data_IF_903697150795
#
_entry.id   IF_903697150795
#
_cell.length_a   1.000
_cell.length_b   1.000
_cell.length_c   1.000
_cell.angle_alpha   90.00
_cell.angle_beta   90.00
_cell.angle_gamma   90.00
#
_symmetry.space_group_name_H-M   'P 1'
#
loop_
_entity.id
_entity.type
_entity.pdbx_description
1 polymer ?
#
# COMPACT_ATOMS: atom_id res chain seq x y z
N UNK A 1 -21.58 -8.05 9.12
CA UNK A 1 -20.78 -6.80 8.90
C UNK A 1 -20.10 -7.49 10.02
N UNK A 2 -18.69 -7.08 9.51
CA UNK A 2 -17.51 -7.61 11.06
C UNK A 2 -17.34 -6.91 12.30
N UNK A 3 -17.39 -7.02 13.48
CA UNK A 3 -17.17 -6.14 14.46
C UNK A 3 -15.91 -5.48 14.39
N UNK A 4 -16.30 -3.80 15.03
CA UNK A 4 -15.11 -3.08 14.82
C UNK A 4 -13.64 -3.05 15.76
N UNK A 5 -13.70 -4.15 16.69
CA UNK A 5 -12.59 -5.19 16.93
C UNK A 5 -11.69 -5.88 16.03
N UNK A 6 -12.35 -6.06 14.91
CA UNK A 6 -11.81 -7.14 13.82
C UNK A 6 -11.19 -6.47 12.80
N UNK A 7 -12.17 -5.32 12.35
CA UNK A 7 -11.63 -4.07 11.69
C UNK A 7 -10.33 -3.34 12.01
N UNK A 8 -10.32 -2.85 13.25
CA UNK A 8 -9.34 -2.18 13.59
C UNK A 8 -8.30 -3.22 13.47
N UNK A 9 -8.64 -4.61 13.88
CA UNK A 9 -7.03 -5.59 13.57
C UNK A 9 -6.79 -6.03 12.35
N UNK A 10 -7.42 -5.98 11.36
CA UNK A 10 -7.03 -6.01 9.96
C UNK A 10 -6.78 -4.55 9.37
N UNK A 11 -7.03 -3.26 9.72
CA UNK A 11 -5.89 -2.30 9.18
C UNK A 11 -4.92 -1.76 10.06
N UNK A 12 -4.95 -2.47 11.26
CA UNK A 12 -4.02 -2.00 12.24
C UNK A 12 -2.37 -3.15 11.86
N UNK A 13 -2.83 -4.40 11.71
CA UNK A 13 -1.54 -5.36 11.58
C UNK A 13 -1.97 -5.83 9.99
N UNK A 14 -3.01 -6.35 9.00
CA UNK A 14 -3.08 -6.50 7.72
C UNK A 14 -2.81 -5.35 7.03
N UNK A 15 -3.07 -3.96 6.80
CA UNK A 15 -2.44 -3.17 6.04
C UNK A 15 -1.60 -2.16 6.35
N UNK A 16 -1.44 -2.11 7.64
CA UNK A 16 0.20 -1.62 7.96
C UNK A 16 1.41 -3.20 7.91
N UNK A 17 0.82 -4.14 7.88
CA UNK A 17 2.01 -4.79 8.44
C UNK A 17 2.91 -4.36 9.12
N UNK A 18 2.04 -4.48 10.62
CA UNK A 18 1.99 -4.24 12.06
C UNK A 18 2.93 -5.26 12.91
N UNK A 19 3.96 -5.01 13.20
CA UNK A 19 4.65 -6.18 14.59
C UNK A 19 4.94 -5.29 16.18
N UNK A 20 5.01 -6.10 17.16
CA UNK A 20 5.38 -5.55 18.72
C UNK A 20 6.48 -6.53 18.74
N UNK A 21 7.47 -5.83 19.61
CA UNK A 21 8.98 -5.88 19.93
C UNK A 21 8.75 -5.56 21.71
N UNK A 22 8.94 -6.53 22.31
CA UNK A 22 9.41 -6.60 24.04
C UNK A 22 10.57 -5.73 23.75
N UNK A 23 10.87 -4.94 24.46
CA UNK A 23 11.46 -3.54 24.97
C UNK A 23 12.74 -4.23 25.95
N UNK A 24 11.90 -4.96 26.90
CA UNK A 24 13.09 -5.87 28.01
C UNK A 24 13.56 -7.02 27.39
N UNK A 25 12.89 -7.98 26.85
CA UNK A 25 13.71 -8.88 26.31
C UNK A 25 14.43 -9.39 24.86
N UNK A 26 14.21 -8.06 23.89
CA UNK A 26 13.96 -7.68 22.68
C UNK A 26 12.93 -9.03 21.59
N UNK A 27 12.32 -9.86 22.60
CA UNK A 27 11.34 -10.72 21.73
C UNK A 27 10.66 -9.88 20.65
N UNK A 28 10.46 -10.27 19.37
CA UNK A 28 9.89 -10.10 18.00
C UNK A 28 8.62 -10.49 18.22
N UNK A 29 7.22 -10.16 17.70
CA UNK A 29 6.10 -10.67 17.66
C UNK A 29 5.40 -10.04 15.85
N UNK A 30 4.99 -10.95 15.44
CA UNK A 30 3.67 -10.98 14.43
C UNK A 30 2.19 -10.17 15.09
N UNK A 31 1.66 -9.12 14.81
CA UNK A 31 1.05 -8.41 15.31
C UNK A 31 0.68 -7.83 16.41
N UNK A 32 0.20 -7.22 16.86
CA UNK A 32 -0.10 -6.03 18.25
C UNK A 32 0.32 -7.42 19.27
N UNK A 33 1.02 -6.59 20.26
CA UNK A 33 0.58 -7.42 21.82
C UNK A 33 1.03 -6.74 22.73
N UNK A 34 -0.16 -6.36 23.87
CA UNK A 34 -0.43 -5.66 25.07
C UNK A 34 1.15 -5.93 26.14
N UNK A 35 1.50 -7.51 25.86
CA UNK A 35 2.59 -8.21 27.11
C UNK A 35 3.19 -9.16 26.10
N UNK A 36 4.66 -9.17 26.33
CA UNK A 36 5.30 -10.37 26.41
C UNK A 36 5.50 -11.70 26.69
N UNK A 37 5.02 -12.48 25.85
CA UNK A 37 4.78 -13.87 26.82
C UNK A 37 5.96 -14.79 27.53
N UNK A 38 7.17 -13.72 27.55
CA UNK A 38 8.13 -14.06 28.04
C UNK A 38 8.67 -13.35 29.31
N UNK A 39 8.37 -12.04 29.23
CA UNK A 39 8.46 -11.44 30.35
C UNK A 39 7.00 -11.18 31.44
N UNK A 40 6.08 -11.83 30.56
CA UNK A 40 4.69 -11.55 31.36
C UNK A 40 4.52 -10.28 31.92
N UNK A 41 3.42 -9.75 32.78
CA UNK A 41 3.08 -8.72 32.81
C UNK A 41 4.13 -7.42 33.02
N UNK A 42 5.51 -8.16 33.41
CA UNK A 42 6.27 -6.57 33.45
C UNK A 42 6.77 -5.32 32.38
N UNK A 43 6.04 -6.57 31.12
CA UNK A 43 6.59 -6.08 29.75
C UNK A 43 5.18 -5.03 29.77
N UNK A 44 3.88 -5.22 29.92
CA UNK A 44 2.82 -3.89 29.88
C UNK A 44 3.48 -2.79 29.84
N UNK A 45 2.83 -1.65 28.75
CA UNK A 45 3.45 -0.65 28.18
C UNK A 45 5.05 -0.55 27.95
N UNK A 46 5.27 -1.96 27.85
CA UNK A 46 7.02 -1.80 27.44
C UNK A 46 7.31 -2.47 25.45
N UNK A 47 6.04 -2.61 25.31
CA UNK A 47 5.84 -3.54 23.98
C UNK A 47 6.15 -1.48 22.97
N UNK A 48 6.97 -2.12 21.72
CA UNK A 48 7.53 -1.07 21.01
C UNK A 48 6.86 -1.68 19.60
N UNK A 49 6.32 -0.83 18.71
CA UNK A 49 6.20 -1.27 17.28
C UNK A 49 6.93 -1.42 16.45
N UNK A 50 6.82 -2.47 15.69
CA UNK A 50 7.25 -2.78 14.25
C UNK A 50 6.80 -2.52 13.40
N UNK A 51 7.20 -1.81 12.44
CA UNK A 51 7.00 -1.99 10.95
C UNK A 51 7.61 -2.47 10.08
N UNK A 52 7.16 -3.53 9.26
CA UNK A 52 7.72 -4.65 8.29
C UNK A 52 7.11 -3.58 6.74
N UNK A 53 6.02 -3.44 6.72
CA UNK A 53 5.90 -2.78 5.38
C UNK A 53 6.84 -2.29 4.18
N UNK A 54 8.11 -1.60 5.06
CA UNK A 54 9.15 -1.11 4.17
C UNK A 54 10.42 -1.99 3.80
N UNK A 55 10.11 -2.97 4.87
CA UNK A 55 11.24 -3.80 5.29
C UNK A 55 11.04 -4.93 3.74
N UNK A 56 12.19 -4.99 3.79
CA UNK A 56 12.67 -6.66 2.55
C UNK A 56 12.67 -8.00 3.56
N UNK A 57 11.73 -8.83 3.50
CA UNK A 57 11.72 -10.29 4.26
C UNK A 57 12.17 -11.25 3.17
N UNK A 58 12.19 -12.47 3.72
CA UNK A 58 12.59 -13.76 3.00
C UNK A 58 11.65 -14.25 2.86
N UNK A 59 11.42 -15.46 1.52
CA UNK A 59 10.53 -16.21 1.38
C UNK A 59 10.58 -17.58 1.89
N UNK A 60 10.69 -18.20 3.17
CA UNK A 60 10.85 -19.31 3.71
C UNK A 60 10.90 -20.86 2.87
N UNK A 61 9.39 -20.55 3.21
CA UNK A 61 8.74 -22.01 2.37
C UNK A 61 7.47 -21.65 1.47
N UNK A 62 7.23 -22.06 1.02
CA UNK A 62 6.00 -21.84 0.21
C UNK A 62 5.07 -23.37 -0.06
N UNK A 63 3.80 -22.95 -0.59
CA UNK A 63 2.75 -23.89 -1.37
C UNK A 63 2.38 -23.58 -2.20
N UNK A 64 1.59 -24.23 -3.36
CA UNK A 64 1.47 -23.91 -4.33
C UNK A 64 -0.40 -24.48 -4.35
N UNK A 65 -1.08 -23.26 -4.13
CA UNK A 65 -2.64 -23.32 -3.79
C UNK A 65 -3.17 -23.60 -5.23
N UNK A 66 -3.86 -24.59 -5.90
CA UNK A 66 -4.38 -24.84 -6.99
C UNK A 66 -5.81 -24.55 -7.09
N UNK A 67 -6.58 -25.03 -6.14
CA UNK A 67 -8.28 -24.66 -5.87
C UNK A 67 -8.28 -23.94 -4.44
N UNK A 68 -8.83 -22.55 -4.70
CA UNK A 68 -9.05 -21.63 -4.15
C UNK A 68 -9.94 -21.73 -3.39
N UNK A 69 -10.19 -20.97 -1.75
CA UNK A 69 -11.11 -21.27 -1.19
C UNK A 69 -12.41 -20.06 -1.62
N UNK A 70 -13.84 -20.45 -1.59
CA UNK A 70 -15.13 -19.15 -2.05
C UNK A 70 -14.33 -17.85 -2.33
N UNK A 71 -13.96 -17.16 -0.82
CA UNK A 71 -13.82 -15.48 -1.35
C UNK A 71 -11.94 -15.39 -2.25
N UNK A 72 -11.44 -16.39 -2.46
CA UNK A 72 -10.67 -16.51 -3.28
C UNK A 72 -10.38 -17.01 -4.58
N UNK A 73 -11.37 -17.44 -4.68
CA UNK A 73 -11.69 -17.85 -6.10
C UNK A 73 -11.38 -17.47 -7.56
N UNK A 74 -11.82 -15.85 -7.35
CA UNK A 74 -11.73 -15.11 -8.76
C UNK A 74 -9.84 -15.03 -8.89
N UNK A 75 -9.06 -15.11 -7.40
CA UNK A 75 -7.82 -15.22 -7.84
C UNK A 75 -7.02 -16.34 -8.20
N UNK A 76 -7.70 -17.13 -9.04
CA UNK A 76 -7.23 -18.42 -9.61
C UNK A 76 -5.90 -18.95 -8.53
N UNK A 77 -5.34 -19.59 -9.27
CA UNK A 77 -4.16 -20.44 -8.35
C UNK A 77 -3.38 -19.32 -7.84
N UNK A 78 -2.66 -19.53 -6.80
CA UNK A 78 -1.85 -18.26 -5.82
C UNK A 78 -0.59 -19.33 -5.25
N UNK A 79 1.10 -18.71 -4.95
CA UNK A 79 1.48 -19.44 -4.11
C UNK A 79 1.28 -18.61 -2.75
N UNK A 80 1.22 -19.26 -1.86
CA UNK A 80 1.20 -18.97 -0.39
C UNK A 80 2.14 -19.70 -0.08
N UNK A 81 2.48 -18.84 1.52
CA UNK A 81 3.64 -19.26 2.25
C UNK A 81 4.29 -18.43 3.28
N UNK A 82 5.23 -18.54 3.88
CA UNK A 82 6.17 -17.60 5.24
C UNK A 82 6.84 -17.07 4.79
N UNK A 83 6.75 -15.54 4.68
CA UNK A 83 8.25 -14.76 4.85
C UNK A 83 8.39 -14.22 6.20
N UNK A 84 9.75 -14.58 6.81
CA UNK A 84 10.50 -14.14 7.68
C UNK A 84 11.57 -12.67 7.47
N UNK A 85 11.25 -11.94 8.96
CA UNK A 85 11.75 -10.80 8.97
C UNK A 85 13.23 -10.78 10.32
N UNK A 86 13.75 -9.94 10.10
CA UNK A 86 14.86 -10.31 11.13
C UNK A 86 15.52 -11.64 11.27
N UNK A 87 16.22 -12.04 10.41
CA UNK A 87 16.36 -13.02 10.32
C UNK A 87 15.69 -14.41 10.85
N UNK A 88 14.31 -14.36 10.89
CA UNK A 88 13.70 -15.87 11.12
C UNK A 88 13.28 -15.49 12.57
N UNK A 89 13.39 -14.22 13.28
CA UNK A 89 12.71 -14.28 14.70
C UNK A 89 11.04 -13.71 14.36
N UNK A 90 10.80 -13.01 13.25
CA UNK A 90 9.45 -13.19 13.10
C UNK A 90 8.94 -13.58 11.43
N UNK A 91 8.15 -14.26 11.63
CA UNK A 91 7.32 -15.22 10.21
C UNK A 91 6.00 -14.60 10.18
N UNK A 92 5.56 -14.27 9.08
CA UNK A 92 4.17 -13.72 8.74
C UNK A 92 3.54 -14.61 7.73
N UNK A 93 2.22 -14.85 7.55
CA UNK A 93 1.55 -15.92 6.22
C UNK A 93 2.24 -14.52 5.03
N UNK A 94 2.29 -15.07 3.63
CA UNK A 94 2.02 -14.69 2.28
C UNK A 94 1.39 -15.15 1.78
N UNK A 95 1.20 -14.39 0.79
CA UNK A 95 0.92 -14.29 -0.79
C UNK A 95 1.64 -13.72 -2.01
N UNK A 96 2.31 -14.73 -2.62
CA UNK A 96 3.01 -13.97 -3.53
C UNK A 96 1.90 -13.42 -4.57
N UNK A 97 2.56 -12.15 -5.42
CA UNK A 97 0.96 -11.84 -6.25
C UNK A 97 2.40 -11.11 -7.55
N UNK A 98 1.39 -10.81 -8.54
CA UNK A 98 2.21 -10.30 -9.94
C UNK A 98 2.94 -11.91 -10.71
N UNK A 99 2.20 -13.10 -10.31
CA UNK A 99 2.58 -14.05 -10.91
C UNK A 99 1.10 -14.94 -11.50
N UNK A 100 1.36 -15.20 -13.26
CA UNK A 100 0.48 -15.95 -13.55
C UNK A 100 0.49 -17.35 -13.63
N UNK A 101 0.06 -18.01 -13.05
CA UNK A 101 0.40 -19.18 -12.66
C UNK A 101 -0.33 -20.53 -13.31
N UNK A 102 0.36 -21.12 -14.17
CA UNK A 102 -0.24 -22.29 -15.10
C UNK A 102 -0.28 -23.63 -14.37
N UNK A 103 -1.34 -24.62 -14.74
CA UNK A 103 -1.35 -25.66 -13.66
C UNK A 103 -0.36 -26.85 -13.75
N UNK A 104 0.57 -26.51 -14.71
CA UNK A 104 1.84 -27.36 -14.57
C UNK A 104 2.48 -27.62 -13.26
N UNK A 105 3.62 -28.36 -13.31
CA UNK A 105 4.63 -28.83 -12.07
C UNK A 105 5.19 -27.59 -11.92
N UNK A 106 5.15 -26.52 -10.95
CA UNK A 106 5.65 -25.55 -10.77
C UNK A 106 6.57 -26.01 -9.21
N UNK A 107 8.09 -25.63 -9.53
CA UNK A 107 9.23 -26.06 -8.88
C UNK A 107 9.00 -25.28 -8.16
N UNK A 108 8.64 -25.43 -6.58
CA UNK A 108 8.23 -24.40 -5.49
C UNK A 108 9.49 -23.98 -5.07
N UNK A 109 10.87 -24.91 -5.06
CA UNK A 109 12.56 -24.61 -5.13
C UNK A 109 13.03 -23.02 -5.50
N UNK A 110 12.59 -22.61 -6.64
CA UNK A 110 12.83 -21.99 -7.05
C UNK A 110 12.44 -20.12 -7.01
N UNK A 111 11.32 -20.57 -5.59
CA UNK A 111 10.46 -19.23 -4.91
C UNK A 111 11.71 -19.28 -3.56
N UNK A 112 11.62 -20.39 -3.03
CA UNK A 112 12.05 -20.18 -1.59
C UNK A 112 13.47 -20.00 -1.54
N UNK A 113 13.47 -19.22 -0.39
CA UNK A 113 15.13 -18.30 0.30
C UNK A 113 15.01 -17.26 -1.11
N UNK A 114 14.26 -16.55 -1.86
CA UNK A 114 14.17 -15.48 -2.47
C UNK A 114 13.83 -14.17 -1.47
N UNK A 115 14.07 -12.96 -1.67
CA UNK A 115 13.77 -11.92 -0.96
C UNK A 115 12.63 -11.14 -1.73
N UNK A 116 11.67 -11.06 -0.75
CA UNK A 116 10.47 -10.44 -1.06
C UNK A 116 10.59 -9.04 -0.55
N UNK A 117 8.97 -7.86 -1.07
CA UNK A 117 8.89 -7.20 -0.34
C UNK A 117 7.51 -6.43 -0.14
N UNK A 118 6.73 -6.49 0.97
CA UNK A 118 5.17 -6.51 0.92
C UNK A 118 4.63 -4.96 -0.51
N UNK A 119 3.24 -5.87 -0.48
CA UNK A 119 2.58 -4.56 -1.15
C UNK A 119 1.56 -4.44 -0.68
N UNK A 120 0.81 -3.57 -0.49
CA UNK A 120 -0.54 -3.87 -0.18
C UNK A 120 -1.30 -3.71 -1.74
N UNK A 121 -2.67 -4.88 -1.30
CA UNK A 121 -3.23 -5.30 -2.22
C UNK A 121 -4.77 -5.13 -1.85
N UNK A 122 -5.86 -5.67 -2.53
CA UNK A 122 -6.85 -6.35 -2.61
C UNK A 122 -6.59 -7.42 -1.29
N UNK A 123 -7.19 -8.19 -0.80
CA UNK A 123 -6.99 -9.06 -0.07
C UNK A 123 -7.58 -10.05 -0.87
N UNK A 124 -8.90 -10.19 -1.53
CA UNK A 124 -9.65 -11.11 -2.33
C UNK A 124 -10.85 -10.20 -2.98
N UNK A 125 -11.29 -10.65 -3.95
CA UNK A 125 -12.40 -10.51 -4.87
C UNK A 125 -13.75 -10.49 -4.55
N UNK A 126 -14.31 -8.86 -3.90
CA UNK A 126 -16.02 -9.05 -3.69
C UNK A 126 -16.85 -8.53 -4.40
N UNK A 127 -18.12 -9.02 -4.15
CA UNK A 127 -18.93 -8.68 -5.08
C UNK A 127 -19.41 -7.07 -4.88
N UNK A 128 -19.82 -6.26 -5.99
CA UNK A 128 -19.86 -4.75 -5.98
C UNK A 128 -20.51 -3.87 -4.65
N UNK A 129 -21.73 -4.82 -3.93
CA UNK A 129 -22.22 -4.12 -2.95
C UNK A 129 -21.06 -4.29 -1.59
N UNK A 130 -20.08 -5.17 -1.39
CA UNK A 130 -19.55 -5.29 -0.46
C UNK A 130 -18.44 -4.44 0.07
N UNK A 131 -17.67 -4.46 0.95
CA UNK A 131 -16.51 -3.32 1.36
C UNK A 131 -15.03 -4.37 0.71
N UNK A 132 -14.01 -4.02 0.08
CA UNK A 132 -13.39 -4.39 -0.80
C UNK A 132 -11.80 -4.29 0.70
N UNK A 133 -11.83 -5.89 0.77
CA UNK A 133 -10.67 -5.75 2.04
C UNK A 133 -9.63 -5.69 0.92
N UNK A 134 -8.50 -5.01 2.39
CA UNK A 134 -7.07 -4.76 1.85
C UNK A 134 -6.77 -5.26 2.77
N UNK A 135 -5.00 -5.52 2.07
CA UNK A 135 -4.03 -5.98 3.08
C UNK A 135 -2.78 -5.98 2.97
N UNK A 136 -2.17 -6.21 3.18
CA UNK A 136 -0.01 -6.00 3.20
C UNK A 136 0.67 -6.91 3.45
N UNK A 137 0.02 -8.44 3.15
CA UNK A 137 0.23 -9.92 3.12
C UNK A 137 1.07 -10.18 1.99
N UNK A 138 0.64 -9.10 0.87
CA UNK A 138 1.13 -10.17 -0.46
C UNK A 138 2.64 -9.06 -0.62
N UNK A 139 3.35 -10.39 -1.69
CA UNK A 139 4.83 -9.79 -1.42
C UNK A 139 4.69 -9.90 -3.27
N UNK A 140 5.76 -9.08 -3.98
CA UNK A 140 6.75 -9.65 -4.83
C UNK A 140 7.83 -9.71 -4.15
N UNK A 141 8.81 -10.36 -5.36
CA UNK A 141 10.13 -10.17 -5.47
C UNK A 141 11.17 -9.43 -5.38
N UNK A 142 12.08 -8.94 -4.49
CA UNK A 142 12.63 -7.79 -4.14
C UNK A 142 13.62 -7.21 -5.14
N UNK A 143 14.08 -8.24 -6.19
CA UNK A 143 14.59 -7.84 -7.30
C UNK A 143 14.30 -8.13 -8.91
N UNK A 144 13.06 -8.13 -8.56
CA UNK A 144 12.27 -7.95 -9.83
C UNK A 144 11.71 -6.77 -10.31
N UNK A 145 9.93 -6.34 -11.25
CA UNK A 145 9.22 -5.37 -11.79
C UNK A 145 9.24 -4.02 -10.38
N UNK A 146 9.24 -4.41 -8.95
CA UNK A 146 9.17 -3.42 -8.07
C UNK A 146 10.37 -3.93 -7.41
N UNK A 147 11.53 -3.26 -7.64
CA UNK A 147 12.61 -3.63 -6.66
C UNK A 147 12.70 -2.86 -5.15
N UNK A 148 13.25 -3.84 -4.26
CA UNK A 148 13.51 -3.05 -3.23
C UNK A 148 14.09 -1.68 -2.71
N UNK A 149 13.60 -1.06 -2.24
CA UNK A 149 14.18 0.25 -1.95
C UNK A 149 14.16 0.51 -0.40
N UNK A 150 15.18 1.18 0.37
CA UNK A 150 15.08 1.46 1.25
C UNK A 150 14.56 2.48 1.75
N UNK A 151 13.69 2.70 2.84
CA UNK A 151 13.40 3.97 3.41
C UNK A 151 13.96 4.61 4.03
N UNK A 152 14.81 5.33 4.13
CA UNK A 152 15.82 5.90 4.86
C UNK A 152 15.23 7.63 5.16
N UNK A 153 15.03 8.32 6.07
CA UNK A 153 15.00 9.70 6.54
C UNK A 153 16.19 10.22 6.29
N UNK A 154 16.47 11.49 5.61
CA UNK A 154 17.16 12.59 5.69
C UNK A 154 17.22 13.66 5.76
N UNK A 155 17.90 14.15 6.58
CA UNK A 155 17.96 15.42 7.19
C UNK A 155 17.92 16.19 5.47
N UNK A 156 16.93 17.55 5.03
CA UNK A 156 17.18 18.16 3.92
C UNK A 156 18.81 19.30 4.04
N UNK A 157 19.25 19.51 3.02
CA UNK A 157 21.09 20.13 2.67
C UNK A 157 20.53 21.41 3.05
N UNK A 158 19.45 21.70 2.44
CA UNK A 158 19.61 22.94 1.87
C UNK A 158 17.46 23.37 2.55
N UNK A 159 17.44 24.51 3.15
CA UNK A 159 15.95 25.01 3.21
C UNK A 159 15.46 25.92 2.47
N UNK A 160 14.35 25.80 1.74
CA UNK A 160 13.82 26.79 0.99
C UNK A 160 12.60 27.43 1.69
N UNK A 161 12.58 29.37 1.80
CA UNK A 161 11.05 29.27 1.53
C UNK A 161 9.76 29.61 0.94
N UNK A 162 10.65 29.12 -0.52
CA UNK A 162 9.35 28.74 -1.35
C UNK A 162 8.75 27.06 -1.26
N UNK A 163 7.36 26.97 -1.25
CA UNK A 163 7.43 25.50 -1.35
C UNK A 163 7.71 24.83 -2.93
N UNK A 164 7.75 24.05 -3.10
CA UNK A 164 8.15 22.86 -4.20
C UNK A 164 8.24 21.83 -4.13
N UNK A 165 7.91 20.63 -5.16
CA UNK A 165 7.93 19.23 -4.77
C UNK A 165 9.76 18.92 -4.11
N UNK A 166 9.47 17.99 -2.85
CA UNK A 166 10.14 17.75 -2.51
C UNK A 166 10.59 15.52 -2.62
N UNK A 167 9.56 15.10 -3.40
CA UNK A 167 9.73 13.71 -3.88
C UNK A 167 8.80 13.42 -4.67
N UNK A 168 8.60 12.61 -5.70
CA UNK A 168 7.50 11.44 -6.17
C UNK A 168 7.83 10.29 -6.30
N UNK A 169 6.40 9.51 -6.31
CA UNK A 169 7.02 8.44 -6.47
C UNK A 169 5.37 7.76 -7.52
N UNK A 170 5.72 6.53 -8.63
CA UNK A 170 4.92 6.24 -9.51
C UNK A 170 4.45 5.17 -9.32
N UNK A 171 3.23 4.31 -9.74
CA UNK A 171 2.89 2.93 -9.48
C UNK A 171 2.39 2.82 -11.01
N UNK A 172 2.75 1.76 -11.39
CA UNK A 172 2.23 1.18 -12.30
C UNK A 172 1.58 -0.27 -12.50
N UNK A 173 1.01 -1.09 -12.85
CA UNK A 173 0.91 -2.43 -12.56
C UNK A 173 2.11 -3.28 -13.58
N UNK A 174 2.71 -4.42 -13.43
CA UNK A 174 3.47 -5.29 -14.28
C UNK A 174 2.54 -5.66 -15.50
N UNK A 175 1.38 -5.79 -15.56
CA UNK A 175 0.02 -6.35 -16.43
C UNK A 175 0.08 -5.59 -17.42
N UNK A 176 0.19 -5.85 -18.77
CA UNK A 176 0.48 -5.19 -20.03
C UNK A 176 -0.55 -5.75 -21.19
N UNK A 177 -1.46 -5.07 -21.70
CA UNK A 177 -1.70 -5.52 -22.94
C UNK A 177 -0.67 -4.71 -23.86
N UNK A 178 -0.50 -5.77 -24.83
CA UNK A 178 0.48 -5.01 -26.56
C UNK A 178 -0.74 -4.77 -27.15
N UNK A 179 -0.83 -3.37 -28.14
CA UNK A 179 -1.60 -2.77 -29.17
C UNK A 179 -0.32 -3.07 -30.23
N UNK A 180 -0.73 -2.72 -31.44
CA UNK A 180 0.02 -2.57 -32.55
C UNK A 180 0.77 -1.18 -32.09
N UNK A 181 0.42 -0.01 -31.74
CA UNK A 181 1.05 1.34 -31.46
C UNK A 181 1.79 1.42 -30.03
N UNK A 182 0.81 0.89 -29.02
CA UNK A 182 1.10 1.30 -27.70
C UNK A 182 1.33 -0.33 -26.57
N UNK A 183 1.55 0.22 -25.53
CA UNK A 183 1.20 -1.17 -24.70
C UNK A 183 0.56 -0.56 -23.66
N UNK A 184 -0.46 -0.68 -23.19
CA UNK A 184 -1.50 -0.23 -22.12
C UNK A 184 -1.28 -1.17 -20.59
N UNK A 185 -1.31 -0.49 -19.41
CA UNK A 185 -1.00 -1.21 -18.23
C UNK A 185 -2.34 -1.46 -17.90
N UNK A 186 -2.96 -2.92 -17.47
CA UNK A 186 -3.88 -3.09 -17.17
C UNK A 186 -3.96 -3.65 -15.47
N UNK A 187 -4.51 -3.31 -14.51
CA UNK A 187 -4.75 -3.39 -13.04
C UNK A 187 -5.11 -5.48 -13.06
N UNK A 188 -3.68 -5.87 -12.23
CA UNK A 188 -3.97 -7.51 -11.62
C UNK A 188 -5.58 -7.26 -10.56
N UNK A 189 -5.73 -8.93 -10.83
CA UNK A 189 -6.76 -9.19 -9.81
C UNK A 189 -7.27 -8.49 -8.69
N UNK A 190 -6.15 -8.68 -7.68
CA UNK A 190 -5.66 -8.11 -6.60
C UNK A 190 -5.42 -6.13 -6.71
N UNK A 191 -5.49 -5.89 -8.09
CA UNK A 191 -5.16 -4.27 -7.54
C UNK A 191 -6.05 -3.50 -8.01
N UNK A 192 -6.07 -2.02 -7.40
CA UNK A 192 -7.65 -1.11 -7.80
C UNK A 192 -6.93 0.35 -7.28
N UNK A 193 -7.48 1.80 -7.55
CA UNK A 193 -7.23 2.84 -7.42
C UNK A 193 -6.73 2.80 -6.12
N UNK A 194 -6.88 2.00 -4.97
CA UNK A 194 -6.70 2.55 -3.28
C UNK A 194 -5.22 1.70 -3.82
N UNK A 195 -5.08 0.72 -4.04
CA UNK A 195 -3.82 0.15 -4.62
C UNK A 195 -2.85 0.69 -5.22
N UNK A 196 -2.75 1.36 -6.23
CA UNK A 196 -1.67 1.90 -6.71
C UNK A 196 -1.92 4.05 -5.53
N UNK A 197 -2.30 4.27 -5.42
CA UNK A 197 -2.44 5.35 -4.42
C UNK A 197 -1.30 5.16 -3.53
N UNK A 198 -1.56 3.79 -2.48
CA UNK A 198 -1.37 3.57 -1.75
C UNK A 198 0.21 2.93 -2.02
N UNK A 199 0.86 2.32 -3.14
CA UNK A 199 2.44 2.25 -3.07
C UNK A 199 2.79 3.16 -4.27
N UNK A 200 2.02 4.21 -4.79
CA UNK A 200 2.80 5.58 -4.97
C UNK A 200 3.09 6.48 -4.13
N UNK A 201 2.09 6.55 -2.92
CA UNK A 201 2.48 7.13 -1.91
C UNK A 201 3.83 6.79 -1.10
N UNK A 202 3.44 5.14 -1.08
CA UNK A 202 5.03 4.47 -0.28
C UNK A 202 5.91 5.06 -1.30
N UNK A 203 6.08 4.78 -2.30
CA UNK A 203 7.29 5.65 -3.15
C UNK A 203 7.78 6.65 -3.36
N UNK A 204 6.65 7.69 -2.84
CA UNK A 204 7.05 9.15 -2.85
C UNK A 204 7.87 9.57 -1.39
N UNK A 205 7.24 8.82 -0.44
CA UNK A 205 7.91 8.81 1.15
C UNK A 205 9.16 8.05 0.97
N UNK A 206 9.52 7.11 0.18
CA UNK A 206 10.98 6.53 -0.01
C UNK A 206 11.68 7.49 -0.82
N UNK A 207 11.13 8.36 -1.76
CA UNK A 207 12.10 8.81 -2.36
C UNK A 207 12.77 10.16 -1.96
N UNK A 208 11.32 10.74 -1.24
CA UNK A 208 11.69 12.27 -0.32
C UNK A 208 12.26 11.84 0.68
N UNK A 209 12.35 10.34 1.26
CA UNK A 209 13.46 10.45 2.41
C UNK A 209 13.11 11.46 3.41
N UNK A 210 11.51 11.69 3.52
CA UNK A 210 11.58 12.39 4.81
C UNK A 210 10.54 11.75 5.85
N UNK A 211 10.45 11.94 6.88
CA UNK A 211 9.50 11.54 8.18
C UNK A 211 8.01 11.44 7.68
N UNK A 212 7.73 10.23 7.38
CA UNK A 212 5.67 10.73 7.16
C UNK A 212 4.69 11.22 8.47
N UNK A 213 5.04 11.28 9.32
CA UNK A 213 4.61 12.24 10.70
C UNK A 213 4.58 13.57 10.00
N UNK A 214 5.59 13.80 9.14
CA UNK A 214 5.51 15.61 8.91
C UNK A 214 4.23 15.80 7.91
N UNK A 215 4.22 14.73 7.43
CA UNK A 215 2.32 15.12 6.31
C UNK A 215 1.34 15.36 6.87
N UNK A 216 0.68 16.88 7.06
CA UNK A 216 -0.63 17.03 7.76
C UNK A 216 -1.54 17.10 7.07
N UNK A 217 -1.28 17.25 5.11
CA UNK A 217 -2.06 16.97 4.29
C UNK A 217 -2.59 15.96 3.19
N UNK A 218 -3.24 15.36 3.04
CA UNK A 218 -3.46 14.26 1.59
C UNK A 218 -4.28 14.44 0.81
N UNK A 219 -4.28 15.01 -0.44
CA UNK A 219 -4.80 15.04 -1.55
C UNK A 219 -4.87 13.94 -2.09
N UNK A 220 -6.33 13.08 -2.78
CA UNK A 220 -6.16 11.56 -3.87
C UNK A 220 -6.98 12.24 -5.04
N UNK A 221 -6.85 12.47 -6.17
CA UNK A 221 -7.64 12.84 -7.63
C UNK A 221 -7.78 11.72 -8.07
N UNK A 222 -9.14 11.54 -8.11
CA UNK A 222 -9.55 9.89 -8.80
C UNK A 222 -10.65 10.52 -9.28
N UNK A 223 -10.91 9.65 -10.59
CA UNK A 223 -12.36 9.15 -11.46
C UNK A 223 -12.85 7.92 -11.28
N UNK A 224 -11.63 7.09 -10.09
CA UNK A 224 -11.84 5.61 -9.92
C UNK A 224 -12.30 5.50 -9.02
N UNK A 225 -13.16 6.11 -8.12
CA UNK A 225 -13.20 5.80 -6.75
C UNK A 225 -14.00 4.42 -6.47
N UNK A 226 -13.92 3.86 -5.58
CA UNK A 226 -14.08 2.55 -5.38
C UNK A 226 -15.13 2.39 -4.15
N UNK A 227 -15.70 3.75 -3.79
CA UNK A 227 -16.52 3.95 -2.66
C UNK A 227 -16.95 5.66 -3.11
N UNK A 228 -18.42 5.29 -2.75
CA UNK A 228 -19.25 6.78 -3.02
C UNK A 228 -18.38 7.68 -1.66
N UNK A 229 -18.27 7.17 -0.56
CA UNK A 229 -18.17 8.04 0.72
C UNK A 229 -17.35 7.99 1.51
N UNK A 230 -16.45 7.13 1.45
CA UNK A 230 -15.04 6.25 2.01
C UNK A 230 -13.95 6.88 0.88
N UNK A 231 -12.85 7.64 1.36
CA UNK A 231 -12.47 8.26 0.82
C UNK A 231 -11.09 7.60 0.39
N UNK A 232 -10.40 7.15 -0.96
CA UNK A 232 -8.96 6.67 -0.92
C UNK A 232 -7.68 7.27 0.09
N UNK A 233 -8.22 8.58 0.13
CA UNK A 233 -7.11 9.51 0.93
C UNK A 233 -7.34 9.06 2.84
N UNK A 234 -8.39 8.75 2.90
CA UNK A 234 -8.26 8.10 4.33
C UNK A 234 -7.38 6.37 4.05
N UNK A 235 -7.24 5.79 3.11
CA UNK A 235 -6.25 4.83 3.73
C UNK A 235 -5.03 4.99 3.39
N UNK A 236 -5.08 5.82 2.36
CA UNK A 236 -3.35 6.48 1.81
C UNK A 236 -2.66 6.88 3.68
N UNK A 237 -3.85 7.41 3.92
CA UNK A 237 -3.19 8.27 5.86
C UNK A 237 -2.97 6.97 6.57
N UNK A 238 -4.09 6.16 6.28
CA UNK A 238 -4.12 4.82 7.58
C UNK A 238 -2.86 3.97 7.36
N UNK A 239 -2.57 3.78 5.86
CA UNK A 239 -1.52 2.98 5.87
C UNK A 239 -0.01 3.55 5.60
N UNK A 240 -0.01 3.86 5.31
CA UNK A 240 1.34 4.89 4.60
C UNK A 240 1.68 5.58 6.67
N UNK A 241 0.71 5.83 7.55
CA UNK A 241 0.98 6.30 9.22
C UNK A 241 1.47 7.77 8.45
N UNK A 242 0.39 8.51 7.58
CA UNK A 242 0.82 9.93 7.83
C UNK A 242 0.72 10.60 8.81
N UNK A 243 1.40 11.57 9.27
CA UNK A 243 0.98 13.01 10.14
C UNK A 243 0.90 12.09 11.33
N UNK A 244 0.81 12.85 12.97
CA UNK A 244 1.13 12.09 14.34
C UNK A 244 0.06 10.94 14.34
N UNK A 245 0.51 10.06 14.89
CA UNK A 245 -0.53 8.54 15.52
C UNK A 245 -0.70 9.08 17.24
N UNK A 246 -1.91 9.69 17.33
CA UNK A 246 -2.82 9.26 18.14
C UNK A 246 -2.81 7.77 19.37
N UNK A 247 -1.68 7.99 20.15
CA UNK A 247 -1.65 6.71 20.91
C UNK A 247 -2.91 5.53 21.52
N UNK A 248 -3.78 6.74 21.58
CA UNK A 248 -4.95 5.70 22.13
C UNK A 248 -5.95 5.16 21.63
N UNK A 249 -6.26 5.78 20.10
CA UNK A 249 -7.07 5.15 19.22
C UNK A 249 -6.12 4.70 17.89
N UNK A 250 -4.88 5.36 17.83
CA UNK A 250 -4.37 4.69 16.74
C UNK A 250 -4.75 5.28 15.68
N UNK A 251 -5.60 6.64 15.45
CA UNK A 251 -5.81 7.53 14.42
C UNK A 251 -4.65 8.50 14.07
N UNK A 252 -4.87 9.20 13.17
CA UNK A 252 -3.66 9.62 12.52
C UNK A 252 -4.06 10.88 11.82
N UNK A 253 -3.42 11.99 12.67
CA UNK A 253 -3.61 13.72 12.54
C UNK A 253 -3.39 14.08 11.15
N UNK A 254 -3.59 13.76 10.37
CA UNK A 254 -3.93 14.11 9.06
C UNK A 254 -5.02 14.46 8.50
N UNK A 255 -5.14 15.69 8.01
CA UNK A 255 -6.13 15.86 6.74
C UNK A 255 -6.64 15.04 5.66
N UNK A 256 -7.51 14.24 5.47
CA UNK A 256 -7.58 13.26 4.38
C UNK A 256 -8.50 13.89 3.16
N UNK A 257 -8.46 14.24 1.96
CA UNK A 257 -9.53 14.03 1.09
C UNK A 257 -9.33 13.68 -0.41
N UNK A 258 -10.43 13.48 -0.91
CA UNK A 258 -10.33 12.97 -2.40
C UNK A 258 -11.50 13.83 -3.16
N UNK A 259 -10.39 14.04 -4.46
CA UNK A 259 -11.12 15.59 -5.01
C UNK A 259 -11.57 14.46 -6.26
N UNK A 260 -12.21 15.27 -7.22
CA UNK A 260 -12.45 14.78 -8.41
C UNK A 260 -13.00 15.60 -9.49
N UNK A 261 -12.37 15.95 -10.36
CA UNK A 261 -12.51 16.66 -11.84
C UNK A 261 -12.23 15.90 -12.68
N UNK A 262 -12.16 14.54 -13.47
CA UNK A 262 -11.52 13.68 -14.53
C UNK A 262 -10.14 13.94 -14.30
N UNK A 263 -9.29 13.49 -15.64
CA UNK A 263 -8.15 13.87 -15.24
C UNK A 263 -6.94 15.29 -14.65
N UNK A 264 -7.73 16.35 -14.34
CA UNK A 264 -7.36 17.19 -13.73
C UNK A 264 -7.65 17.22 -11.97
N UNK A 265 -8.21 16.51 -11.34
CA UNK A 265 -8.40 16.58 -9.70
C UNK A 265 -7.52 16.91 -9.26
N UNK A 266 -6.08 15.59 -9.54
CA UNK A 266 -5.04 15.94 -8.67
C UNK A 266 -4.44 17.16 -9.05
N UNK A 267 -4.07 17.28 -10.10
CA UNK A 267 -3.43 18.62 -10.60
C UNK A 267 -4.04 19.92 -9.81
N UNK A 268 -4.69 19.94 -9.91
CA UNK A 268 -5.92 21.45 -9.22
C UNK A 268 -5.47 21.07 -7.91
N UNK A 269 -4.82 20.45 -7.15
CA UNK A 269 -4.51 19.94 -5.52
C UNK A 269 -3.48 20.50 -5.16
N UNK A 270 -2.18 20.62 -6.15
CA UNK A 270 -1.24 21.20 -6.38
C UNK A 270 -0.90 22.64 -5.72
N UNK A 271 -1.63 23.32 -6.15
CA UNK A 271 -2.00 25.00 -5.76
C UNK A 271 -2.61 25.02 -4.42
N UNK A 272 -3.10 23.84 -3.73
CA UNK A 272 -4.16 24.23 -2.86
C UNK A 272 -2.86 23.63 -1.78
N UNK A 273 -1.74 22.62 -1.81
CA UNK A 273 -1.03 21.63 -0.96
C UNK A 273 0.06 23.05 -0.91
N UNK A 274 0.08 23.81 -2.28
CA UNK A 274 1.32 24.54 -2.16
C UNK A 274 0.97 25.90 -1.69
N UNK A 275 -0.04 26.63 -1.51
CA UNK A 275 -0.71 27.62 -0.58
C UNK A 275 -0.75 27.08 0.99
N UNK A 276 -1.57 25.81 1.07
CA UNK A 276 -1.18 25.54 2.80
C UNK A 276 -0.18 25.26 3.44
N UNK A 277 0.89 25.00 2.88
CA UNK A 277 2.43 24.57 3.55
C UNK A 277 3.38 26.19 3.65
N UNK A 278 3.29 26.84 2.41
CA UNK A 278 3.52 28.64 2.48
C UNK A 278 2.61 29.45 3.17
N UNK A 279 1.71 29.05 3.76
CA UNK A 279 1.00 29.98 4.89
C UNK A 279 1.39 30.15 6.11
N UNK A 280 1.85 31.14 6.73
CA UNK A 280 2.36 31.57 8.32
C UNK A 280 1.56 30.84 9.28
N UNK A 281 2.68 30.02 9.89
CA UNK A 281 1.65 29.45 11.53
C UNK A 281 1.40 28.53 11.00
N UNK A 282 1.17 27.73 10.14
CA UNK A 282 0.52 26.34 9.91
C UNK A 282 1.90 25.21 9.65
N UNK A 283 1.53 24.41 10.83
CA UNK A 283 2.01 23.32 11.25
C UNK A 283 2.34 22.32 10.44
N UNK A 284 2.17 22.31 9.12
CA UNK A 284 2.16 21.34 8.14
C UNK A 284 3.36 21.72 7.12
N UNK A 285 4.45 20.71 7.61
CA UNK A 285 5.44 21.46 6.87
C UNK A 285 5.66 20.16 5.21
N UNK A 286 5.14 19.87 5.29
CA UNK A 286 4.27 18.90 3.98
C UNK A 286 2.74 18.22 3.43
N UNK A 287 2.70 18.44 1.90
CA UNK A 287 1.33 17.58 1.46
C UNK A 287 1.49 16.85 1.06
N UNK A 288 0.84 16.02 0.52
CA UNK A 288 0.64 14.62 -0.34
C UNK A 288 -0.05 14.90 -1.23
N UNK A 289 0.22 15.08 -2.91
CA UNK A 289 -0.95 14.63 -3.56
C UNK A 289 -0.58 13.66 -4.40
N UNK A 290 -1.88 12.78 -4.78
CA UNK A 290 -2.09 11.64 -5.05
C UNK A 290 -2.99 11.73 -6.66
N UNK A 291 -2.61 11.11 -7.99
CA UNK A 291 -3.30 11.10 -8.80
C UNK A 291 -3.29 9.92 -9.03
N UNK A 292 -4.43 8.88 -9.35
CA UNK A 292 -4.56 6.91 -8.85
C UNK A 292 -5.99 7.06 -10.10
N UNK A 293 -5.55 6.13 -10.71
CA UNK A 293 -7.24 5.97 -11.69
C UNK A 293 -6.62 4.41 -12.23
N UNK A 294 -8.08 3.80 -12.48
CA UNK A 294 -8.34 2.84 -13.46
C UNK A 294 -9.48 3.18 -14.39
N UNK A 295 -8.87 3.74 -15.25
CA UNK A 295 -9.73 4.40 -16.60
C UNK A 295 -10.28 3.30 -17.17
N UNK A 296 -11.72 3.28 -17.74
CA UNK A 296 -12.03 2.26 -17.85
C UNK A 296 -13.28 2.57 -19.03
N UNK A 297 -13.57 1.94 -20.07
CA UNK A 297 -14.03 2.52 -21.38
C UNK A 297 -15.44 0.93 -21.50
N UNK A 298 -16.53 0.95 -22.90
CA UNK A 298 -17.50 -0.06 -23.15
C UNK A 298 -16.17 -0.57 -24.05
N UNK A 299 -16.62 -2.13 -23.71
CA UNK A 299 -15.95 -3.05 -25.05
C UNK A 299 -15.55 -2.51 -26.27
N UNK A 300 -14.74 -2.81 -26.71
CA UNK A 300 -14.35 -2.15 -28.11
C UNK A 300 -15.38 -2.82 -29.49
N UNK A 301 -16.17 -3.87 -29.10
CA UNK A 301 -17.04 -4.04 -30.27
C UNK A 301 -18.58 -3.70 -29.92
N UNK A 302 -18.36 -2.37 -28.91
CA UNK A 302 -19.93 -1.82 -28.14
C UNK A 302 -20.16 -0.57 -28.29
N UNK A 303 -21.16 -0.13 -28.43
CA UNK A 303 -21.41 1.14 -28.35
C UNK A 303 -20.82 1.95 -27.44
N UNK A 304 -19.63 2.80 -27.20
CA UNK A 304 -19.54 3.36 -26.65
C UNK A 304 -17.41 3.04 -26.56
N UNK A 305 -17.41 2.23 -26.77
CA UNK A 305 -16.08 1.23 -26.70
C UNK A 305 -15.00 2.10 -27.63
N UNK A 306 -15.03 3.07 -28.30
CA UNK A 306 -14.05 3.52 -29.40
C UNK A 306 -12.89 4.04 -28.40
N UNK A 307 -12.96 4.78 -26.83
CA UNK A 307 -11.86 4.38 -25.68
C UNK A 307 -11.29 3.66 -25.25
N UNK A 308 -11.61 2.30 -25.77
CA UNK A 308 -10.98 1.39 -24.57
C UNK A 308 -9.05 1.25 -25.44
N UNK A 309 -8.87 1.42 -26.72
CA UNK A 309 -7.61 1.55 -26.44
C UNK A 309 -6.94 2.72 -25.86
N UNK A 310 -7.44 3.69 -25.20
CA UNK A 310 -6.58 4.71 -25.04
C UNK A 310 -6.79 4.42 -23.02
N UNK A 311 -7.78 3.84 -22.38
CA UNK A 311 -7.54 3.04 -20.97
C UNK A 311 -6.05 2.21 -20.74
N UNK A 312 -6.02 2.60 -19.13
CA UNK A 312 -4.62 2.16 -18.79
C UNK A 312 -5.41 2.35 -17.36
N UNK A 313 -3.98 2.18 -16.09
CA UNK A 313 -3.86 1.92 -14.97
C UNK A 313 -3.09 1.98 -14.35
N UNK A 314 -2.73 3.18 -13.16
CA UNK A 314 -1.56 3.49 -12.38
C UNK A 314 -1.77 4.67 -11.45
N UNK A 315 -0.82 5.31 -11.13
CA UNK A 315 -1.21 5.97 -9.66
C UNK A 315 0.53 7.12 -9.67
N UNK A 316 0.25 8.08 -9.31
CA UNK A 316 1.54 9.06 -8.91
C UNK A 316 1.64 9.93 -7.82
N UNK A 317 2.49 9.78 -6.87
CA UNK A 317 2.40 10.54 -6.11
C UNK A 317 3.19 11.16 -5.88
N UNK A 318 3.12 13.19 -4.98
CA UNK A 318 3.98 14.07 -5.17
C UNK A 318 4.06 14.01 -3.35
N UNK A 319 5.01 15.16 -3.05
CA UNK A 319 5.81 15.39 -1.80
C UNK A 319 6.12 16.72 -1.65
#
# INVERSE_FOLDING_TARGET
>A
MSSEPIERRVSYVGDRLKGSKCTLCGKEYFRLKDYCGTCGRKSFDKMADINFFYEKGKLEVCTFVKKPTNKFVKLGSYIYGLVSFHDGKVRVPSRLTDCVLDDSEISLSEFEGRDVVPRFRRRYTVEQSEVIPTISLTFTFADEYYPHQEYKIVKPKREYETPGIVGYGVYVSRFRIKEPMMERAVPFIDEDAITAAVEAGKLALIHAGIDQTSIGKVYVGSESNPYAVKPIASKVAQVLKLGEEDKTDRLQSVDAVDTEFACKAATSMFKDATALVHYPGTPTPHAMVIGTDNSQAAPRNEIGGELDFFVGYGSSAFI
#
